data_IF_746484594965
#
_entry.id   IF_746484594965
#
_cell.length_a   1.000
_cell.length_b   1.000
_cell.length_c   1.000
_cell.angle_alpha   90.00
_cell.angle_beta   90.00
_cell.angle_gamma   90.00
#
_symmetry.space_group_name_H-M   'P 1'
#
loop_
_entity.id
_entity.type
_entity.pdbx_description
1 polymer ?
#
# COMPACT_ATOMS: atom_id res chain seq x y z
N UNK A 1 2.53 -38.71 -0.25
CA UNK A 1 2.40 -37.49 0.24
C UNK A 1 3.06 -36.73 -0.98
N UNK A 2 1.68 -35.46 -1.35
CA UNK A 2 2.38 -34.75 -2.72
C UNK A 2 3.37 -34.02 -2.22
N UNK A 3 4.38 -33.77 -3.11
CA UNK A 3 6.00 -33.22 -2.81
C UNK A 3 5.62 -31.48 -3.04
N UNK A 4 5.91 -30.98 -1.57
CA UNK A 4 5.54 -29.56 -1.25
C UNK A 4 6.34 -28.95 -2.62
N UNK A 5 5.69 -27.82 -3.01
CA UNK A 5 6.25 -26.42 -4.26
C UNK A 5 7.36 -25.95 -3.37
N UNK A 6 7.87 -24.54 -4.00
CA UNK A 6 8.79 -23.90 -3.53
C UNK A 6 8.43 -23.12 -2.49
N UNK A 7 8.72 -22.34 -1.20
CA UNK A 7 8.35 -21.74 -0.09
C UNK A 7 8.02 -20.20 -0.64
N UNK A 8 7.27 -19.57 -0.20
CA UNK A 8 6.51 -18.40 -0.51
C UNK A 8 6.53 -17.52 0.95
N UNK A 9 7.96 -15.90 0.41
CA UNK A 9 7.87 -15.45 1.63
C UNK A 9 6.68 -13.86 1.46
N UNK A 10 5.91 -13.69 2.87
CA UNK A 10 5.10 -12.46 2.54
C UNK A 10 5.18 -11.49 3.60
N UNK A 11 5.79 -10.17 3.05
CA UNK A 11 6.30 -9.81 4.31
C UNK A 11 4.99 -8.43 4.46
N UNK A 12 4.89 -8.31 5.66
CA UNK A 12 4.14 -7.34 5.97
C UNK A 12 4.64 -5.72 6.91
N UNK A 13 4.11 -4.80 6.46
CA UNK A 13 4.98 -3.63 6.52
C UNK A 13 3.22 -2.84 7.44
N UNK A 14 2.55 -2.86 6.91
CA UNK A 14 1.06 -2.14 7.79
C UNK A 14 0.51 -3.32 8.00
N UNK A 15 -0.08 -3.92 9.05
CA UNK A 15 -0.79 -5.06 9.58
C UNK A 15 -2.36 -4.79 9.52
N UNK A 16 -2.80 -3.58 9.27
CA UNK A 16 -4.64 -3.14 9.25
C UNK A 16 -5.00 -3.27 8.00
N UNK A 17 -3.56 -2.97 6.70
CA UNK A 17 -4.00 -3.20 5.50
C UNK A 17 -3.69 -3.99 4.89
N UNK A 18 -2.82 -4.97 5.73
CA UNK A 18 -2.21 -6.20 4.51
C UNK A 18 -2.55 -7.21 5.00
N UNK A 19 -2.76 -7.52 6.48
CA UNK A 19 -2.77 -9.33 6.63
C UNK A 19 -3.98 -9.79 6.18
N UNK A 20 -5.18 -9.25 6.19
CA UNK A 20 -5.72 -10.29 5.51
C UNK A 20 -5.70 -10.72 4.56
N UNK A 21 -5.27 -9.51 3.76
CA UNK A 21 -5.00 -10.09 2.34
C UNK A 21 -3.74 -11.42 2.10
N UNK A 22 -2.64 -10.94 2.68
CA UNK A 22 -1.74 -11.75 2.98
C UNK A 22 -2.17 -13.19 3.34
N UNK A 23 -3.25 -13.25 4.81
CA UNK A 23 -3.81 -14.56 5.13
C UNK A 23 -4.64 -15.47 3.82
N UNK A 24 -5.26 -14.82 3.01
CA UNK A 24 -5.81 -15.13 1.93
C UNK A 24 -5.09 -15.49 1.13
N UNK A 25 -4.57 -14.78 0.33
CA UNK A 25 -3.27 -14.96 -0.31
C UNK A 25 -2.66 -17.07 0.16
N UNK A 26 -2.54 -16.51 1.05
CA UNK A 26 -1.62 -18.16 1.89
C UNK A 26 -2.20 -18.75 1.68
N UNK A 27 -3.17 -19.18 2.41
CA UNK A 27 -4.60 -19.96 1.99
C UNK A 27 -4.62 -20.57 0.99
N UNK A 28 -4.74 -20.08 -0.35
CA UNK A 28 -4.98 -20.05 -1.76
C UNK A 28 -3.78 -20.66 -2.46
N UNK A 29 -2.48 -20.45 -1.68
CA UNK A 29 -0.93 -20.81 -2.20
C UNK A 29 -1.28 -21.85 -1.71
N UNK A 30 -1.21 -22.59 -0.65
CA UNK A 30 -1.37 -23.34 0.53
C UNK A 30 -1.92 -24.80 0.16
N UNK A 31 -3.47 -24.48 -0.41
CA UNK A 31 -3.94 -25.16 -1.66
C UNK A 31 -3.36 -25.82 -2.31
N UNK A 32 -2.59 -24.90 -2.99
CA UNK A 32 -1.79 -25.62 -4.34
C UNK A 32 -0.56 -25.89 -4.08
N UNK A 33 -0.16 -26.09 -2.77
CA UNK A 33 1.02 -26.91 -2.24
C UNK A 33 1.82 -26.04 -1.93
N UNK A 34 2.11 -25.06 -1.94
CA UNK A 34 3.00 -24.08 -1.43
C UNK A 34 3.66 -23.86 0.08
N UNK A 35 4.72 -23.64 0.96
CA UNK A 35 4.57 -24.03 1.98
C UNK A 35 4.50 -21.92 1.89
N UNK A 36 4.22 -21.69 2.60
CA UNK A 36 4.17 -19.79 3.03
C UNK A 36 4.44 -19.63 4.07
N UNK A 37 4.93 -18.33 4.58
CA UNK A 37 5.69 -17.53 5.47
C UNK A 37 4.90 -16.30 5.73
N UNK A 38 4.29 -15.70 6.29
CA UNK A 38 3.69 -14.32 6.79
C UNK A 38 4.80 -13.85 7.69
N UNK A 39 5.06 -12.16 7.38
CA UNK A 39 6.05 -12.17 8.64
C UNK A 39 5.80 -10.31 8.18
N UNK A 40 6.21 -9.94 9.95
CA UNK A 40 7.25 -8.24 9.47
C UNK A 40 8.33 -8.27 8.72
N UNK A 41 7.90 -7.14 7.93
CA UNK A 41 8.99 -6.81 6.73
C UNK A 41 10.44 -6.47 7.46
N UNK A 42 10.59 -6.27 8.72
CA UNK A 42 12.32 -5.93 9.48
C UNK A 42 12.30 -7.14 9.52
N UNK A 43 11.45 -8.30 9.90
CA UNK A 43 11.83 -9.48 10.15
C UNK A 43 12.60 -10.52 9.32
N UNK A 44 11.91 -10.46 7.93
CA UNK A 44 12.90 -10.86 7.42
C UNK A 44 14.01 -9.75 6.77
N UNK A 45 14.44 -8.67 7.07
CA UNK A 45 15.39 -8.17 6.96
C UNK A 45 16.22 -8.55 7.71
N UNK A 46 16.15 -8.55 9.12
CA UNK A 46 16.92 -9.41 10.35
C UNK A 46 17.62 -10.73 9.81
N UNK A 47 16.61 -11.63 9.31
CA UNK A 47 16.36 -13.48 9.14
C UNK A 47 16.45 -13.63 8.11
N UNK A 48 17.28 -12.57 6.48
CA UNK A 48 17.72 -12.96 5.36
C UNK A 48 18.47 -14.04 4.86
N UNK A 49 19.37 -14.18 5.88
CA UNK A 49 20.58 -15.09 5.92
C UNK A 49 20.14 -16.59 6.05
N UNK A 50 19.08 -16.56 7.22
CA UNK A 50 18.64 -17.69 7.68
C UNK A 50 17.21 -18.54 7.15
N UNK A 51 16.43 -17.62 6.23
CA UNK A 51 15.41 -18.17 5.21
C UNK A 51 16.18 -18.78 4.06
N UNK A 52 15.82 -19.83 3.73
CA UNK A 52 16.19 -21.43 2.59
C UNK A 52 15.40 -19.99 1.13
N UNK A 53 16.21 -20.52 0.38
CA UNK A 53 15.86 -20.17 -1.26
C UNK A 53 14.01 -20.01 -1.90
N UNK A 54 13.61 -19.18 -2.40
CA UNK A 54 11.97 -19.77 -2.11
C UNK A 54 12.03 -17.98 -3.11
N UNK A 55 10.30 -17.83 -2.88
CA UNK A 55 9.76 -16.94 -3.71
C UNK A 55 9.44 -15.53 -2.74
N UNK A 56 10.55 -14.52 -3.23
CA UNK A 56 9.93 -13.77 -2.35
C UNK A 56 8.49 -12.38 -2.72
N UNK A 57 7.77 -11.73 -2.42
CA UNK A 57 6.99 -11.04 -2.74
C UNK A 57 7.29 -9.95 -1.84
N UNK A 58 7.83 -8.67 -2.99
CA UNK A 58 8.94 -7.34 -2.28
C UNK A 58 7.48 -6.51 -2.53
N UNK A 59 7.39 -5.14 -1.95
CA UNK A 59 6.23 -4.59 -1.64
C UNK A 59 6.88 -3.41 -2.74
N UNK A 60 7.80 -3.18 -2.20
CA UNK A 60 9.05 -1.80 -2.57
C UNK A 60 9.99 -2.16 -4.00
N UNK A 61 10.05 -1.11 -4.85
CA UNK A 61 11.57 -1.14 -5.68
C UNK A 61 12.19 0.12 -5.37
N UNK A 62 11.76 1.06 -4.46
CA UNK A 62 12.98 2.23 -4.22
C UNK A 62 14.24 1.97 -3.37
N UNK A 63 14.80 2.75 -4.00
CA UNK A 63 16.94 2.59 -3.94
C UNK A 63 17.39 1.85 -2.54
N UNK A 64 16.32 2.48 -0.96
CA UNK A 64 16.14 1.81 0.49
C UNK A 64 15.90 0.17 0.67
N UNK A 65 15.62 -0.35 -0.09
CA UNK A 65 15.58 -2.12 -0.75
C UNK A 65 16.92 -2.40 -1.76
N UNK A 66 16.97 -1.66 -2.07
CA UNK A 66 18.29 -2.24 -3.38
C UNK A 66 19.10 -3.69 -2.58
N UNK A 67 19.72 -3.37 -1.67
CA UNK A 67 20.57 -3.81 -1.14
C UNK A 67 19.93 -5.36 -0.47
N UNK A 68 18.76 -5.27 0.22
CA UNK A 68 17.87 -6.28 0.72
C UNK A 68 17.80 -7.19 -0.29
N UNK A 69 17.32 -6.94 -1.65
CA UNK A 69 16.58 -7.34 -2.61
C UNK A 69 18.08 -7.88 -3.26
N UNK A 70 19.33 -7.49 -3.09
CA UNK A 70 20.54 -7.89 -3.66
C UNK A 70 21.02 -9.12 -3.18
N UNK A 71 20.61 -9.37 -2.00
CA UNK A 71 21.06 -10.25 -1.05
C UNK A 71 20.34 -11.23 -1.29
N UNK A 72 19.24 -10.76 -1.15
CA UNK A 72 18.11 -12.07 -1.52
C UNK A 72 18.17 -12.91 -2.82
N UNK A 73 18.36 -12.27 -4.07
CA UNK A 73 18.96 -12.83 -5.14
C UNK A 73 20.13 -13.88 -5.03
N UNK A 74 20.93 -13.06 -4.46
CA UNK A 74 22.63 -13.81 -4.26
C UNK A 74 22.49 -14.83 -3.41
N UNK A 75 21.28 -14.89 -2.41
CA UNK A 75 20.61 -15.83 -1.78
C UNK A 75 20.01 -17.22 -2.28
N UNK A 76 19.80 -17.47 -3.84
CA UNK A 76 19.00 -17.88 -4.95
C UNK A 76 17.20 -17.77 -4.31
N UNK A 77 16.99 -16.47 -4.03
CA UNK A 77 15.58 -16.40 -3.90
C UNK A 77 15.37 -15.66 -5.18
N UNK A 78 14.01 -15.86 -6.03
CA UNK A 78 13.32 -15.11 -7.02
C UNK A 78 12.35 -14.10 -6.52
N UNK A 79 12.67 -12.98 -6.71
CA UNK A 79 11.79 -11.74 -5.94
C UNK A 79 10.56 -11.68 -6.83
N UNK A 80 9.65 -11.25 -6.66
CA UNK A 80 8.17 -10.75 -7.27
C UNK A 80 7.77 -9.56 -6.14
N UNK A 81 7.35 -8.81 -7.16
CA UNK A 81 6.93 -7.55 -6.84
C UNK A 81 5.28 -7.26 -7.47
N UNK A 82 4.85 -6.83 -6.06
CA UNK A 82 3.84 -6.18 -6.04
C UNK A 82 3.27 -4.34 -5.52
N UNK A 83 3.26 -3.61 -6.00
CA UNK A 83 2.92 -2.66 -5.96
C UNK A 83 1.34 -2.85 -4.47
N UNK A 84 1.65 -2.13 -3.37
CA UNK A 84 0.23 -1.80 -2.76
C UNK A 84 -0.81 -0.82 -3.27
N UNK A 85 0.09 -0.16 -3.89
CA UNK A 85 -0.42 1.83 -3.82
C UNK A 85 -0.81 1.60 -5.75
N UNK A 86 -0.71 0.71 -6.64
CA UNK A 86 -0.45 0.84 -7.95
C UNK A 86 -2.07 1.15 -8.63
N UNK A 87 -2.99 0.98 -7.68
CA UNK A 87 -4.71 1.06 -8.26
C UNK A 87 -5.06 2.64 -8.63
N UNK A 88 -3.80 3.27 -8.11
CA UNK A 88 -3.92 5.18 -8.58
C UNK A 88 -2.86 5.44 -8.95
N UNK A 89 -2.91 5.64 -10.01
CA UNK A 89 -1.78 6.99 -10.68
C UNK A 89 -1.95 8.35 -10.84
N UNK A 90 -1.09 9.34 -10.24
CA UNK A 90 -1.81 11.22 -10.55
C UNK A 90 -0.88 11.29 -11.48
N UNK A 91 -0.04 11.06 -12.02
CA UNK A 91 0.91 11.21 -12.79
C UNK A 91 2.63 10.60 -13.30
N UNK A 92 2.85 10.51 -14.24
CA UNK A 92 4.30 9.95 -14.19
C UNK A 92 5.40 10.44 -13.27
N UNK A 93 5.26 11.40 -12.99
CA UNK A 93 5.93 11.94 -12.04
C UNK A 93 6.12 11.75 -10.38
N UNK A 94 5.11 11.14 -10.20
CA UNK A 94 4.79 10.73 -9.68
C UNK A 94 4.88 9.17 -8.85
N UNK A 95 4.73 8.52 -10.46
CA UNK A 95 5.28 7.21 -10.37
C UNK A 95 6.78 7.21 -10.30
N UNK A 96 7.35 7.76 -11.29
CA UNK A 96 8.96 7.81 -11.01
C UNK A 96 9.71 7.78 -9.60
N UNK A 97 8.51 8.88 -8.85
CA UNK A 97 9.06 9.08 -7.29
C UNK A 97 9.07 7.73 -6.31
N UNK A 98 8.53 7.00 -6.68
CA UNK A 98 8.09 5.51 -6.16
C UNK A 98 8.56 4.47 -6.75
N UNK A 99 9.24 4.51 -7.74
CA UNK A 99 9.68 3.46 -8.13
C UNK A 99 11.34 3.68 -8.95
N UNK A 100 12.54 3.03 -8.75
CA UNK A 100 13.23 3.44 -9.54
C UNK A 100 13.51 2.39 -10.57
N UNK A 101 14.07 2.22 -11.87
CA UNK A 101 14.31 1.12 -12.84
C UNK A 101 15.17 0.35 -12.14
N UNK A 102 16.57 0.96 -11.80
CA UNK A 102 17.22 -0.16 -11.03
C UNK A 102 16.39 -1.11 -10.19
N UNK A 103 15.85 -0.22 -9.62
CA UNK A 103 14.90 -1.67 -8.69
C UNK A 103 13.83 -2.55 -9.20
N UNK A 104 13.26 -1.82 -10.28
CA UNK A 104 12.49 -2.66 -10.82
C UNK A 104 12.93 -3.89 -11.41
N UNK A 105 14.04 -3.47 -11.98
CA UNK A 105 15.18 -4.60 -12.90
C UNK A 105 15.86 -5.92 -12.13
N UNK A 106 15.45 -5.30 -10.89
CA UNK A 106 16.30 -6.05 -10.00
C UNK A 106 14.57 -7.76 -9.75
N UNK A 107 13.81 -6.94 -10.25
CA UNK A 107 12.57 -8.17 -9.83
C UNK A 107 12.53 -8.56 -11.01
N UNK A 108 12.29 -10.33 -10.68
CA UNK A 108 11.94 -11.63 -11.58
C UNK A 108 10.66 -11.08 -12.43
N UNK A 109 9.56 -10.93 -11.68
CA UNK A 109 8.43 -10.55 -12.19
C UNK A 109 7.53 -9.67 -11.47
N UNK A 110 7.07 -8.40 -12.00
CA UNK A 110 6.75 -7.53 -11.50
C UNK A 110 4.74 -7.51 -11.72
N UNK A 111 4.08 -7.74 -10.86
CA UNK A 111 2.36 -7.53 -10.87
C UNK A 111 1.81 -6.59 -10.90
N UNK A 112 0.74 -6.35 -11.74
CA UNK A 112 0.09 -5.10 -11.67
C UNK A 112 -1.35 -5.58 -11.97
N UNK A 113 -1.98 -4.24 -10.99
CA UNK A 113 -3.05 -4.34 -10.86
C UNK A 113 -4.03 -4.51 -12.35
N UNK A 114 -3.83 -3.80 -13.33
CA UNK A 114 -4.73 -4.01 -14.72
C UNK A 114 -3.60 -3.52 -15.58
N UNK A 115 -4.50 -2.97 -16.77
CA UNK A 115 -3.86 -2.93 -17.82
C UNK A 115 -3.34 -1.11 -18.10
N UNK A 116 -4.28 -0.54 -17.05
CA UNK A 116 -3.83 1.15 -16.72
C UNK A 116 -2.62 1.25 -16.38
N UNK A 117 -2.24 0.01 -15.31
CA UNK A 117 -0.58 0.01 -14.40
C UNK A 117 0.18 -0.35 -14.92
N UNK A 118 -0.39 -1.57 -15.89
CA UNK A 118 0.62 -1.95 -16.58
C UNK A 118 1.53 -0.80 -17.95
N UNK A 119 0.31 -0.35 -18.62
CA UNK A 119 0.95 0.45 -19.58
C UNK A 119 1.56 1.36 -19.29
N UNK A 120 1.00 1.91 -18.20
CA UNK A 120 1.67 3.27 -17.44
C UNK A 120 3.72 2.82 -16.94
N UNK A 121 3.65 1.85 -16.55
CA UNK A 121 5.15 0.94 -16.01
C UNK A 121 5.83 0.60 -17.73
N UNK A 122 4.88 0.28 -18.53
CA UNK A 122 5.55 0.07 -19.68
C UNK A 122 5.99 1.70 -20.60
N UNK A 123 5.65 2.48 -20.44
CA UNK A 123 5.62 3.66 -20.98
C UNK A 123 7.05 4.48 -20.37
N UNK A 124 7.25 4.33 -18.88
CA UNK A 124 8.17 4.52 -18.19
C UNK A 124 9.40 3.71 -18.02
N UNK A 125 9.44 2.36 -18.43
CA UNK A 125 9.99 1.47 -18.51
C UNK A 125 9.90 0.45 -19.07
N UNK A 126 10.40 1.07 -20.54
CA UNK A 126 9.69 0.11 -21.36
C UNK A 126 10.72 -1.36 -21.30
N UNK A 127 11.92 -0.85 -20.95
CA UNK A 127 12.78 -2.38 -21.03
C UNK A 127 12.43 -3.84 -19.94
N UNK A 128 10.89 -3.15 -19.19
CA UNK A 128 10.50 -4.16 -18.22
C UNK A 128 9.19 -5.05 -18.79
N UNK A 129 9.19 -4.80 -19.94
CA UNK A 129 7.82 -5.27 -20.93
C UNK A 129 7.34 -6.64 -20.55
N UNK A 130 8.54 -7.54 -20.36
CA UNK A 130 8.51 -9.00 -20.70
C UNK A 130 8.50 -9.31 -18.84
N UNK A 131 8.33 -8.24 -17.74
CA UNK A 131 7.95 -8.93 -16.37
C UNK A 131 7.14 -8.37 -16.01
N UNK A 132 6.33 -7.70 -16.89
CA UNK A 132 4.90 -7.05 -15.82
C UNK A 132 3.73 -8.58 -16.53
N UNK A 133 3.13 -8.34 -15.12
CA UNK A 133 2.06 -9.45 -15.53
C UNK A 133 0.75 -9.22 -14.93
N UNK A 134 0.24 -8.66 -15.48
CA UNK A 134 -1.20 -8.42 -14.67
C UNK A 134 -2.50 -9.94 -14.28
N UNK A 135 -2.73 -9.00 -12.51
CA UNK A 135 -2.96 -10.28 -11.67
C UNK A 135 -4.02 -9.40 -11.03
N UNK A 136 -4.14 -8.54 -10.41
CA UNK A 136 -4.72 -7.65 -9.64
C UNK A 136 -4.16 -7.47 -8.96
N UNK A 137 -4.64 -6.98 -7.64
CA UNK A 137 -4.14 -7.25 -6.03
C UNK A 137 -5.41 -7.84 -4.78
N UNK A 138 -4.71 -9.16 -4.41
CA UNK A 138 -5.01 -9.76 -3.16
C UNK A 138 -6.08 -8.73 -2.31
N UNK A 139 -5.92 -7.44 -1.91
CA UNK A 139 -6.42 -6.41 -0.92
C UNK A 139 -7.98 -5.89 -1.48
N UNK A 140 -8.08 -6.34 -3.02
CA UNK A 140 -9.19 -5.75 -3.70
C UNK A 140 -10.73 -7.60 -3.76
N UNK A 141 -9.29 -8.73 -3.93
CA UNK A 141 -10.33 -9.92 -3.16
C UNK A 141 -11.10 -10.18 -2.64
N UNK A 142 -10.21 -9.36 -1.28
CA UNK A 142 -10.98 -9.60 0.28
C UNK A 142 -12.32 -8.65 0.55
N UNK A 143 -12.55 -7.88 -0.82
CA UNK A 143 -13.48 -7.19 -0.78
C UNK A 143 -14.56 -7.23 -1.73
N UNK A 144 -14.71 -8.43 -2.34
CA UNK A 144 -16.09 -9.03 -3.03
C UNK A 144 -16.77 -9.75 -1.85
N UNK A 145 -17.93 -10.45 -2.88
CA UNK A 145 -19.08 -10.54 -1.95
C UNK A 145 -18.54 -12.53 -1.54
N UNK A 146 -17.64 -13.11 -1.85
CA UNK A 146 -17.33 -14.02 -1.41
C UNK A 146 -16.62 -13.83 -0.25
N UNK A 147 -15.94 -12.79 -0.12
CA UNK A 147 -15.35 -12.40 1.78
C UNK A 147 -16.63 -11.45 2.64
N UNK A 148 -18.30 -11.44 2.06
CA UNK A 148 -18.61 -10.51 2.87
C UNK A 148 -19.44 -11.37 4.46
N UNK A 149 -19.26 -12.95 3.65
CA UNK A 149 -19.92 -14.11 5.26
C UNK A 149 -18.64 -13.82 6.38
N UNK A 150 -17.23 -13.22 5.86
CA UNK A 150 -16.27 -13.26 6.89
C UNK A 150 -16.64 -11.89 7.88
N UNK A 151 -17.24 -10.97 7.38
CA UNK A 151 -17.40 -9.31 7.68
C UNK A 151 -18.77 -9.94 8.63
N UNK A 152 -19.39 -10.46 8.49
CA UNK A 152 -21.14 -10.42 8.72
C UNK A 152 -21.46 -10.03 9.94
N UNK A 153 -20.69 -10.56 10.95
CA UNK A 153 -20.88 -10.28 12.41
C UNK A 153 -20.48 -8.63 12.79
N UNK A 154 -19.28 -8.51 11.93
CA UNK A 154 -18.96 -6.41 12.43
C UNK A 154 -19.77 -6.26 11.53
N UNK A 155 -20.45 -6.62 10.19
CA UNK A 155 -21.35 -5.46 9.43
C UNK A 155 -22.53 -5.26 10.50
N UNK A 156 -23.59 -6.72 10.69
CA UNK A 156 -24.28 -6.64 11.68
C UNK A 156 -24.08 -5.74 12.95
N UNK A 157 -23.36 -6.02 13.69
CA UNK A 157 -23.28 -4.88 14.95
C UNK A 157 -22.83 -3.42 14.69
N UNK A 158 -22.71 -3.07 13.53
CA UNK A 158 -22.23 -1.62 13.15
C UNK A 158 -24.19 -1.07 13.06
N UNK A 159 -24.15 -2.37 12.03
CA UNK A 159 -25.68 -2.13 11.15
C UNK A 159 -27.09 -1.52 12.84
N UNK A 160 -26.96 -2.95 14.03
CA UNK A 160 -27.41 -2.97 15.15
C UNK A 160 -27.18 -1.34 16.43
N UNK A 161 -26.01 -1.03 15.99
CA UNK A 161 -25.97 0.25 16.62
C UNK A 161 -25.78 1.33 15.69
N UNK A 162 -26.04 1.66 14.80
CA UNK A 162 -25.73 3.23 14.21
C UNK A 162 -27.38 2.96 13.40
N UNK A 163 -27.43 1.73 12.70
CA UNK A 163 -28.74 2.15 12.03
C UNK A 163 -28.07 1.94 10.38
N UNK A 164 -29.18 3.08 9.88
CA UNK A 164 -28.59 3.58 8.24
C UNK A 164 -27.93 4.60 8.34
N UNK A 165 -26.84 4.92 7.93
CA UNK A 165 -25.62 5.56 8.58
C UNK A 165 -25.19 6.17 6.63
N UNK A 166 -24.58 7.63 7.08
CA UNK A 166 -23.79 8.02 6.06
C UNK A 166 -22.52 7.81 6.50
N UNK A 167 -21.16 7.10 6.23
CA UNK A 167 -19.58 7.29 6.47
C UNK A 167 -18.92 8.20 5.80
N UNK A 168 -18.87 9.36 6.59
CA UNK A 168 -17.25 10.17 5.81
C UNK A 168 -16.20 9.99 6.22
N UNK A 169 -15.16 9.69 5.36
CA UNK A 169 -13.83 9.15 5.47
C UNK A 169 -13.20 10.62 5.05
N UNK A 170 -12.41 10.98 5.96
CA UNK A 170 -11.51 12.17 6.07
C UNK A 170 -10.20 11.54 6.52
N UNK A 171 -9.30 12.70 6.11
CA UNK A 171 -7.95 13.02 5.66
C UNK A 171 -7.50 13.88 6.24
N UNK A 172 -7.42 14.60 7.56
CA UNK A 172 -6.58 16.13 7.95
C UNK A 172 -5.68 16.16 8.83
N UNK A 173 -4.34 14.79 8.74
CA UNK A 173 -3.54 13.82 9.51
C UNK A 173 -2.48 15.41 9.70
N UNK A 174 -2.42 16.23 8.87
CA UNK A 174 -1.27 17.53 8.86
C UNK A 174 -1.58 18.89 9.98
N UNK A 175 -3.03 18.65 10.02
CA UNK A 175 -3.59 19.62 10.82
C UNK A 175 -4.04 19.16 12.39
N UNK A 176 -4.60 17.52 12.74
CA UNK A 176 -4.44 17.12 13.58
C UNK A 176 -3.25 16.56 14.48
N UNK A 177 -2.37 17.12 14.39
CA UNK A 177 -0.59 16.35 14.51
C UNK A 177 -0.45 16.29 16.02
N UNK A 178 -0.96 15.98 17.28
CA UNK A 178 -1.25 16.43 18.22
C UNK A 178 0.29 16.11 19.18
N UNK A 179 1.17 15.19 18.51
CA UNK A 179 2.19 14.81 18.95
C UNK A 179 3.18 15.21 19.14
N UNK A 180 3.46 16.78 17.81
CA UNK A 180 5.03 17.04 17.80
C UNK A 180 4.60 18.68 17.50
N UNK A 181 5.31 19.32 18.09
CA UNK A 181 5.39 20.79 18.23
C UNK A 181 5.62 21.31 17.28
N UNK A 182 6.35 20.85 16.31
CA UNK A 182 6.20 21.12 15.26
C UNK A 182 6.12 20.44 13.73
N UNK A 183 5.46 20.16 13.02
CA UNK A 183 4.90 18.98 11.91
C UNK A 183 5.83 19.57 10.66
N UNK A 184 6.43 20.61 10.63
CA UNK A 184 6.80 21.54 9.32
C UNK A 184 8.26 20.64 9.50
N UNK A 185 9.04 20.93 10.92
CA UNK A 185 10.02 20.02 10.80
C UNK A 185 10.40 18.78 10.87
N UNK A 186 8.54 18.20 11.36
CA UNK A 186 8.84 16.30 11.45
C UNK A 186 8.91 16.13 9.82
N UNK A 187 8.15 16.79 9.03
CA UNK A 187 7.90 16.78 7.08
C UNK A 187 9.34 16.59 6.49
N UNK A 188 10.13 17.96 6.99
CA UNK A 188 11.07 18.04 6.20
C UNK A 188 12.24 17.29 6.70
N UNK A 189 12.16 16.70 8.33
CA UNK A 189 13.60 15.54 8.35
C UNK A 189 13.22 14.61 7.88
N UNK A 190 11.62 13.98 7.43
CA UNK A 190 11.59 12.43 6.98
C UNK A 190 11.67 12.54 5.57
N UNK A 191 11.06 13.47 4.47
CA UNK A 191 11.06 13.56 3.25
C UNK A 191 12.84 14.11 2.44
N UNK A 192 13.81 14.52 3.23
CA UNK A 192 14.75 15.27 2.67
C UNK A 192 15.98 14.22 2.29
N UNK A 193 15.80 13.05 2.65
CA UNK A 193 16.45 11.93 1.85
C UNK A 193 16.41 11.44 0.44
N UNK A 194 16.97 12.83 -0.37
CA UNK A 194 17.64 12.91 -1.31
C UNK A 194 17.56 13.57 -2.49
N UNK A 195 16.37 14.33 -2.82
CA UNK A 195 15.38 15.08 -3.57
C UNK A 195 15.08 16.57 -3.90
N UNK A 196 15.27 16.75 -2.59
CA UNK A 196 14.36 18.46 -2.54
C UNK A 196 15.56 19.63 -1.70
N UNK A 197 16.12 20.85 -2.09
CA UNK A 197 16.52 21.55 -1.10
C UNK A 197 15.65 21.42 0.12
N UNK A 198 15.90 22.35 1.23
CA UNK A 198 15.32 21.92 2.45
C UNK A 198 14.31 23.05 2.47
N UNK A 199 14.96 24.21 1.82
CA UNK A 199 13.22 25.23 2.22
C UNK A 199 12.53 25.16 0.50
N UNK A 200 13.01 24.64 -0.04
CA UNK A 200 11.63 24.03 -1.12
C UNK A 200 10.62 23.14 -0.39
N UNK A 201 11.08 22.00 0.15
CA UNK A 201 9.94 21.55 1.38
C UNK A 201 9.67 21.92 2.43
N UNK A 202 10.36 22.57 2.94
CA UNK A 202 9.32 23.70 3.81
C UNK A 202 8.02 24.09 3.36
N UNK A 203 8.53 24.70 2.26
CA UNK A 203 7.62 25.57 1.34
C UNK A 203 6.56 24.95 0.95
N UNK A 204 6.84 23.73 0.33
CA UNK A 204 5.70 22.79 0.08
C UNK A 204 5.19 22.14 0.95
N UNK A 205 5.62 21.80 2.18
CA UNK A 205 4.77 21.73 3.68
C UNK A 205 3.73 23.29 4.23
N UNK A 206 4.36 23.86 3.94
CA UNK A 206 3.39 24.83 4.24
C UNK A 206 2.28 25.19 3.50
N UNK A 207 2.44 25.25 2.31
CA UNK A 207 0.95 24.93 1.38
C UNK A 207 0.35 24.01 1.18
N UNK A 208 0.79 22.95 1.68
CA UNK A 208 -0.13 21.86 2.16
C UNK A 208 -0.84 21.44 3.16
N UNK A 209 -0.48 22.51 4.44
CA UNK A 209 -0.84 22.34 5.74
C UNK A 209 -1.96 24.02 5.33
N UNK A 210 -2.26 24.91 5.06
CA UNK A 210 -2.86 25.28 4.59
C UNK A 210 -3.91 25.29 3.91
N UNK A 211 -3.55 24.29 2.79
CA UNK A 211 -4.77 23.38 1.71
C UNK A 211 -5.75 22.89 2.90
N UNK A 212 -5.28 22.04 3.38
CA UNK A 212 -5.82 20.76 4.40
C UNK A 212 -6.49 21.71 5.21
N UNK A 213 -5.81 23.24 5.86
CA UNK A 213 -6.76 23.57 7.00
C UNK A 213 -7.79 24.60 6.35
N UNK A 214 -7.93 24.77 5.17
CA UNK A 214 -9.18 25.00 3.69
C UNK A 214 -9.96 24.10 3.88
N UNK A 215 -9.26 22.71 3.76
CA UNK A 215 -10.36 22.31 3.27
C UNK A 215 -10.81 21.68 4.72
N UNK A 216 -11.11 21.30 5.67
CA UNK A 216 -11.24 21.10 7.09
C UNK A 216 -12.46 22.12 7.40
N UNK A 217 -12.03 23.42 7.35
CA UNK A 217 -12.70 24.72 7.22
C UNK A 217 -14.21 23.88 6.55
N UNK A 218 -13.99 24.03 4.94
CA UNK A 218 -15.11 23.38 4.30
C UNK A 218 -16.06 22.58 4.37
N UNK A 219 -14.94 21.47 4.43
CA UNK A 219 -15.53 20.05 5.38
C UNK A 219 -16.75 20.35 6.59
N UNK A 220 -16.17 20.96 7.43
CA UNK A 220 -17.41 21.62 8.84
C UNK A 220 -18.13 22.25 8.11
N UNK A 221 -18.02 23.12 7.11
CA UNK A 221 -19.59 23.76 6.55
C UNK A 221 -20.89 22.55 5.90
N UNK A 222 -19.52 21.79 5.37
CA UNK A 222 -20.60 20.73 4.51
C UNK A 222 -21.51 20.10 5.55
N UNK A 223 -20.81 18.93 6.60
CA UNK A 223 -21.51 18.69 7.84
C UNK A 223 -22.65 19.53 8.26
N UNK A 224 -22.55 20.72 8.57
CA UNK A 224 -23.53 21.74 8.64
C UNK A 224 -24.79 21.63 7.58
N UNK A 225 -24.53 21.93 6.49
CA UNK A 225 -25.71 22.29 5.92
C UNK A 225 -26.05 20.80 5.19
N UNK A 226 -25.72 19.68 5.51
CA UNK A 226 -26.31 17.85 5.46
C UNK A 226 -27.14 18.21 6.41
N UNK A 227 -26.68 18.53 7.74
CA UNK A 227 -27.23 18.22 8.91
C UNK A 227 -28.57 18.81 8.97
N UNK A 228 -28.34 20.15 8.29
CA UNK A 228 -29.87 21.16 8.71
C UNK A 228 -30.59 20.61 6.97
N UNK A 229 -29.96 20.17 5.90
CA UNK A 229 -31.07 19.22 4.82
C UNK A 229 -31.64 17.78 5.21
N UNK A 230 -30.99 17.30 6.24
CA UNK A 230 -31.49 16.07 6.52
C UNK A 230 -32.70 16.35 7.35
N UNK A 231 -32.96 17.19 8.79
CA UNK A 231 -33.68 18.00 9.62
C UNK A 231 -35.03 18.21 8.56
N UNK A 232 -34.86 19.05 7.76
CA UNK A 232 -35.85 19.88 6.64
C UNK A 232 -36.68 18.40 5.88
N UNK A 233 -35.88 17.35 5.82
CA UNK A 233 -36.61 15.94 5.17
C UNK A 233 -37.26 14.74 6.72
N UNK A 234 -37.31 15.58 7.46
CA UNK A 234 -38.21 14.40 7.99
C UNK A 234 -39.63 15.30 8.80
N UNK A 235 -39.71 16.48 8.24
CA UNK A 235 -41.47 16.80 8.12
C UNK A 235 -41.89 16.94 7.06
#
# INVERSE_FOLDING_TARGET
MKKMKSKIYLPIEVKRRELYSRIYFSIKASIQGYSVTIGRKSRFHEFEKKIQPGNYISKSAGTQNFDHIKRLKKAGHKIFFIDEEGLMSFNKEFTHRRFSEEGLQLMDVIFTWGNNHKNELIELYPSLKEKLKIVGNPRVDILKDISKQFYAEEIKKIKNYYGDFFLLVTKFGKINFVKRKNIIDYYTSHLTKGYLNTEKLKEICKRSIKHEEKNFVNFINFIKLFNASLENKKL
#
